data_IF_537075586687
#
_entry.id   IF_537075586687
#
_cell.length_a   1.000
_cell.length_b   1.000
_cell.length_c   1.000
_cell.angle_alpha   90.00
_cell.angle_beta   90.00
_cell.angle_gamma   90.00
#
_symmetry.space_group_name_H-M   'P 1'
#
loop_
_entity.id
_entity.type
_entity.pdbx_description
1 polymer ?
#
# COMPACT_ATOMS: atom_id res chain seq x y z
N UNK A 1 -45.29 41.53 -16.17
CA UNK A 1 -44.41 41.47 -15.45
C UNK A 1 -44.55 40.29 -14.82
N UNK A 2 -43.44 39.36 -15.18
CA UNK A 2 -42.23 38.86 -16.09
C UNK A 2 -41.55 37.85 -16.80
N UNK A 3 -41.83 37.52 -18.17
CA UNK A 3 -41.44 36.83 -19.15
C UNK A 3 -40.17 36.10 -18.55
N UNK A 4 -39.50 34.95 -18.10
CA UNK A 4 -38.32 34.44 -18.36
C UNK A 4 -38.35 33.49 -18.56
N UNK A 5 -38.12 32.83 -19.90
CA UNK A 5 -37.42 32.03 -20.65
C UNK A 5 -35.73 31.76 -19.87
N UNK A 6 -35.08 31.04 -19.36
CA UNK A 6 -34.04 30.46 -19.94
C UNK A 6 -34.00 29.00 -19.47
N UNK A 7 -34.03 28.13 -20.34
CA UNK A 7 -33.45 26.79 -20.65
C UNK A 7 -31.99 27.20 -20.85
N UNK A 8 -30.82 26.84 -20.21
CA UNK A 8 -29.05 26.62 -20.57
C UNK A 8 -28.76 25.22 -19.37
N UNK A 9 -28.65 24.07 -20.86
CA UNK A 9 -27.85 23.10 -19.81
C UNK A 9 -26.35 23.95 -20.63
N UNK A 10 -25.54 23.62 -19.81
CA UNK A 10 -24.03 23.50 -19.29
C UNK A 10 -23.41 22.42 -18.38
N UNK A 11 -23.78 21.24 -19.05
CA UNK A 11 -23.11 20.41 -18.85
C UNK A 11 -20.96 20.87 -18.82
N UNK A 12 -20.51 21.26 -17.47
CA UNK A 12 -19.21 21.42 -17.21
C UNK A 12 -18.63 20.56 -17.65
N UNK A 13 -18.85 19.70 -18.71
CA UNK A 13 -17.58 18.68 -19.49
C UNK A 13 -16.54 19.99 -20.33
N UNK A 14 -15.82 20.25 -19.08
CA UNK A 14 -14.23 20.45 -19.19
C UNK A 14 -13.89 19.32 -19.26
N UNK A 15 -13.57 18.28 -20.31
CA UNK A 15 -12.83 17.64 -21.06
C UNK A 15 -11.54 18.13 -21.41
N UNK A 16 -10.79 18.31 -20.31
CA UNK A 16 -8.77 19.33 -20.72
C UNK A 16 -8.55 18.44 -21.69
N UNK A 17 -8.99 19.07 -22.76
CA UNK A 17 -8.78 18.63 -24.43
C UNK A 17 -6.86 18.39 -24.11
N UNK A 18 -6.53 17.40 -24.49
CA UNK A 18 -5.19 17.08 -24.48
C UNK A 18 -4.69 17.48 -25.43
N UNK A 19 -3.23 18.04 -24.96
CA UNK A 19 -2.35 18.64 -25.89
C UNK A 19 -1.68 18.18 -27.21
N UNK A 20 -2.16 18.06 -28.16
CA UNK A 20 -1.38 17.29 -29.91
C UNK A 20 -0.19 17.57 -29.56
N UNK A 21 0.32 17.99 -28.82
CA UNK A 21 2.19 17.89 -28.45
C UNK A 21 2.27 16.46 -27.70
N UNK A 22 1.89 15.97 -27.34
CA UNK A 22 2.05 14.73 -26.18
C UNK A 22 1.35 13.54 -26.80
N UNK A 23 2.25 13.32 -27.23
CA UNK A 23 2.19 11.78 -27.76
C UNK A 23 2.19 10.35 -26.48
N UNK A 24 0.85 10.68 -25.67
CA UNK A 24 0.41 10.25 -24.94
C UNK A 24 0.34 8.21 -24.94
N UNK A 25 1.09 7.49 -24.55
CA UNK A 25 1.43 6.21 -25.05
C UNK A 25 0.99 5.19 -23.69
N UNK A 26 -0.10 5.41 -23.58
CA UNK A 26 -0.52 4.25 -22.37
C UNK A 26 -0.27 3.32 -22.17
N UNK A 27 0.36 2.52 -23.26
CA UNK A 27 1.33 1.38 -23.15
C UNK A 27 2.40 1.17 -23.01
N UNK A 28 3.49 2.59 -23.05
CA UNK A 28 4.83 3.18 -22.54
C UNK A 28 4.38 3.26 -20.88
N UNK A 29 3.62 3.89 -20.21
CA UNK A 29 3.24 4.32 -18.97
C UNK A 29 3.24 3.08 -18.15
N UNK A 30 2.36 1.97 -18.82
CA UNK A 30 2.55 0.94 -18.08
C UNK A 30 3.41 -0.31 -18.22
N UNK A 31 3.91 -0.33 -19.36
CA UNK A 31 5.64 -0.64 -19.84
C UNK A 31 6.32 -0.08 -18.72
N UNK A 32 6.85 1.38 -18.18
CA UNK A 32 7.21 1.66 -16.89
C UNK A 32 7.20 1.30 -16.09
N UNK A 33 5.56 1.01 -15.69
CA UNK A 33 5.50 0.92 -14.21
C UNK A 33 5.40 -0.72 -14.04
N UNK A 34 5.61 -1.46 -14.85
CA UNK A 34 5.66 -2.99 -15.05
C UNK A 34 7.01 -3.05 -14.59
N UNK A 35 8.36 -2.30 -15.30
CA UNK A 35 9.38 -2.69 -15.36
C UNK A 35 10.02 -1.71 -13.83
N UNK A 36 9.57 -0.81 -13.43
CA UNK A 36 9.47 -0.60 -11.91
C UNK A 36 9.30 -1.19 -11.29
N UNK A 37 7.95 -1.77 -10.90
CA UNK A 37 7.72 -2.79 -9.91
C UNK A 37 8.95 -4.24 -9.88
N UNK A 38 8.93 -4.74 -10.98
CA UNK A 38 10.19 -6.22 -11.12
C UNK A 38 11.43 -5.60 -11.08
N UNK A 39 11.76 -3.92 -10.92
CA UNK A 39 13.17 -3.55 -10.78
C UNK A 39 12.89 -3.68 -9.11
N UNK A 40 11.98 -3.34 -8.47
CA UNK A 40 12.04 -3.08 -6.86
C UNK A 40 11.91 -4.61 -6.33
N UNK A 41 11.08 -5.46 -6.94
CA UNK A 41 11.17 -6.72 -6.65
C UNK A 41 12.31 -7.52 -6.93
N UNK A 42 13.36 -7.09 -7.34
CA UNK A 42 14.89 -7.26 -7.86
C UNK A 42 15.95 -6.72 -6.62
N UNK A 43 15.61 -6.09 -5.56
CA UNK A 43 16.12 -6.01 -4.87
C UNK A 43 15.94 -6.62 -3.16
N UNK A 44 16.78 -6.49 -2.49
CA UNK A 44 16.65 -7.38 -1.00
C UNK A 44 15.25 -7.07 -0.10
N UNK A 45 14.48 -8.14 0.44
CA UNK A 45 13.33 -7.59 0.70
C UNK A 45 13.35 -7.58 2.40
N UNK A 46 13.94 -6.68 2.65
CA UNK A 46 14.46 -6.26 4.03
C UNK A 46 13.57 -5.13 4.34
N UNK A 47 13.65 -4.96 5.53
CA UNK A 47 13.38 -3.57 6.31
C UNK A 47 14.32 -2.26 6.31
N UNK A 48 13.60 -1.45 6.66
CA UNK A 48 14.51 -0.22 5.99
C UNK A 48 15.23 -0.04 6.92
N UNK A 49 16.61 0.63 6.27
CA UNK A 49 17.86 0.58 6.75
C UNK A 49 19.15 1.60 6.69
N UNK A 50 19.81 1.88 7.51
CA UNK A 50 20.81 2.92 7.32
C UNK A 50 21.98 2.06 6.46
N UNK A 51 22.62 2.99 5.36
CA UNK A 51 23.21 2.65 4.32
C UNK A 51 24.57 3.91 4.55
N UNK A 52 26.25 3.95 4.56
CA UNK A 52 26.81 4.75 4.08
C UNK A 52 27.27 4.62 2.56
N UNK A 53 27.25 6.14 2.39
CA UNK A 53 27.65 6.72 0.93
C UNK A 53 28.73 7.71 1.08
N UNK A 54 29.77 7.31 0.77
CA UNK A 54 30.83 8.30 -0.06
C UNK A 54 30.58 9.21 -1.05
N UNK A 55 31.20 10.55 -0.40
CA UNK A 55 30.74 11.74 -1.06
C UNK A 55 31.93 11.93 -2.02
N UNK A 56 32.11 12.77 -2.78
CA UNK A 56 33.10 13.00 -3.74
C UNK A 56 34.62 12.95 -3.00
N UNK A 57 34.41 13.79 -2.19
CA UNK A 57 35.23 14.19 -0.60
C UNK A 57 35.60 13.71 -0.33
N UNK A 58 35.35 12.26 0.29
CA UNK A 58 35.43 10.80 1.15
C UNK A 58 34.94 10.66 2.34
N UNK A 59 33.97 11.69 2.52
CA UNK A 59 33.24 12.04 3.65
C UNK A 59 32.38 10.61 3.43
N UNK A 60 31.93 10.01 4.47
CA UNK A 60 30.77 9.23 4.39
C UNK A 60 29.58 9.85 5.41
N UNK A 61 28.66 9.35 4.32
CA UNK A 61 27.21 10.18 4.67
C UNK A 61 26.32 9.04 4.83
N UNK A 62 25.49 8.97 5.86
CA UNK A 62 24.61 8.19 6.42
C UNK A 62 23.43 8.27 5.26
N UNK A 63 22.57 7.49 4.49
CA UNK A 63 21.88 7.41 3.63
C UNK A 63 20.79 6.69 4.64
N UNK A 64 19.43 6.88 4.35
CA UNK A 64 18.17 5.68 4.74
C UNK A 64 17.71 5.35 3.63
N UNK A 65 17.82 4.29 3.45
CA UNK A 65 16.82 3.66 2.44
C UNK A 65 15.67 3.00 3.25
N UNK A 66 14.54 2.62 2.67
CA UNK A 66 13.11 2.90 2.71
C UNK A 66 12.77 1.26 2.50
N UNK A 67 12.32 0.76 3.10
CA UNK A 67 11.62 -0.88 3.26
C UNK A 67 11.28 -1.23 1.80
N UNK A 68 12.29 -1.96 1.41
CA UNK A 68 12.29 -3.14 -0.33
C UNK A 68 10.68 -3.36 -0.51
N UNK A 69 10.40 -4.04 0.97
CA UNK A 69 9.02 -4.63 0.46
C UNK A 69 7.72 -3.82 0.60
N UNK A 70 7.57 -2.70 1.14
CA UNK A 70 6.21 -1.57 1.08
C UNK A 70 6.75 -0.62 0.02
N UNK A 71 8.12 -0.74 -0.76
CA UNK A 71 8.44 0.11 -2.37
C UNK A 71 7.80 -0.94 -3.61
N UNK A 72 7.66 -2.11 -3.24
CA UNK A 72 7.32 -3.08 -4.14
C UNK A 72 5.74 -3.24 -3.80
N UNK A 73 5.28 -3.26 -2.56
CA UNK A 73 3.93 -3.38 -2.70
C UNK A 73 3.10 -2.19 -3.33
N UNK A 74 3.79 -0.73 -2.97
CA UNK A 74 3.61 0.41 -3.35
C UNK A 74 3.25 0.52 -4.86
N UNK A 75 4.77 0.01 -5.29
CA UNK A 75 4.78 -0.06 -7.07
C UNK A 75 3.68 -0.69 -7.62
N UNK A 76 3.13 -2.24 -6.97
CA UNK A 76 2.12 -2.79 -7.68
C UNK A 76 0.48 -2.13 -7.19
N UNK A 77 0.35 -1.45 -6.68
CA UNK A 77 -1.08 -0.63 -6.22
C UNK A 77 -1.09 0.05 -7.80
N UNK A 78 -0.11 0.66 -7.39
CA UNK A 78 0.21 2.23 -8.36
C UNK A 78 -0.09 1.23 -9.91
N UNK A 79 0.43 0.14 -10.04
CA UNK A 79 -0.19 -0.76 -11.55
C UNK A 79 -1.35 -1.58 -11.54
N UNK A 80 -1.59 -1.39 -10.09
CA UNK A 80 -3.39 -2.12 -9.96
C UNK A 80 -4.13 -0.56 -11.00
N UNK A 81 -3.84 0.10 -10.22
CA UNK A 81 -4.83 1.87 -10.51
C UNK A 81 -4.74 2.13 -11.71
N UNK A 82 -3.60 1.86 -12.54
CA UNK A 82 -3.50 1.97 -13.83
C UNK A 82 -4.37 1.07 -15.04
N UNK A 83 -4.10 -0.36 -14.59
CA UNK A 83 -5.14 -1.25 -15.17
C UNK A 83 -6.10 -1.63 -14.25
N UNK A 84 -6.95 -0.64 -13.79
CA UNK A 84 -8.15 -0.50 -13.19
C UNK A 84 -9.43 -1.14 -14.70
N UNK A 85 -9.32 0.18 -15.54
CA UNK A 85 -10.07 -0.06 -16.79
C UNK A 85 -10.03 -1.42 -17.13
N UNK A 86 -9.08 -2.12 -17.17
CA UNK A 86 -8.45 -3.41 -18.09
C UNK A 86 -9.23 -4.80 -16.52
N UNK A 87 -9.10 -4.32 -15.53
CA UNK A 87 -9.46 -5.19 -14.70
C UNK A 87 -10.74 -5.17 -14.84
N UNK A 88 -11.63 -4.28 -14.71
CA UNK A 88 -12.89 -4.03 -14.49
C UNK A 88 -14.18 -4.77 -15.71
N UNK A 89 -13.38 -4.52 -17.04
CA UNK A 89 -13.81 -5.17 -18.07
C UNK A 89 -13.54 -6.67 -18.08
N UNK A 90 -12.31 -7.21 -17.34
CA UNK A 90 -12.02 -8.77 -16.90
C UNK A 90 -12.54 -9.51 -15.94
N UNK A 91 -13.50 -10.10 -16.02
CA UNK A 91 -14.37 -10.60 -14.96
C UNK A 91 -13.74 -11.79 -14.03
N UNK A 92 -12.43 -12.27 -14.72
CA UNK A 92 -11.46 -13.26 -13.92
C UNK A 92 -10.47 -12.52 -12.96
N UNK A 93 -10.18 -11.18 -13.59
CA UNK A 93 -9.28 -10.52 -13.07
C UNK A 93 -10.30 -9.53 -11.57
N UNK A 94 -11.37 -9.25 -12.03
CA UNK A 94 -11.95 -8.76 -10.93
C UNK A 94 -12.74 -9.30 -9.87
N UNK A 95 -12.55 -10.75 -9.79
CA UNK A 95 -12.57 -12.10 -8.94
C UNK A 95 -11.29 -11.74 -7.72
N UNK A 96 -10.25 -11.86 -8.44
CA UNK A 96 -9.12 -12.04 -8.34
C UNK A 96 -8.67 -10.67 -7.30
N UNK A 97 -9.06 -9.60 -7.88
CA UNK A 97 -8.91 -8.55 -6.80
C UNK A 97 -9.87 -8.26 -5.47
N UNK A 98 -11.03 -8.72 -5.93
CA UNK A 98 -12.28 -8.63 -4.20
C UNK A 98 -11.23 -9.77 -3.51
N UNK A 99 -10.65 -10.79 -3.84
CA UNK A 99 -10.05 -12.15 -3.10
C UNK A 99 -9.15 -11.31 -2.36
N UNK A 100 -8.16 -10.62 -3.27
CA UNK A 100 -6.67 -10.40 -2.94
C UNK A 100 -6.96 -8.86 -1.72
N UNK A 101 -8.33 -7.93 -1.95
CA UNK A 101 -8.81 -7.17 -1.08
C UNK A 101 -8.97 -7.89 0.61
N UNK A 102 -9.58 -9.19 -0.15
CA UNK A 102 -10.25 -9.90 1.68
C UNK A 102 -8.67 -10.42 2.29
N UNK A 103 -8.05 -10.72 1.72
CA UNK A 103 -6.71 -11.34 2.37
C UNK A 103 -6.02 -10.35 2.41
N UNK A 104 -6.13 -9.15 2.48
CA UNK A 104 -5.23 -7.82 2.37
C UNK A 104 -5.86 -7.49 4.07
N UNK A 105 -7.26 -7.93 3.93
CA UNK A 105 -8.24 -7.09 5.10
C UNK A 105 -7.59 -7.89 6.63
N UNK A 106 -7.53 -9.49 5.81
CA UNK A 106 -7.17 -10.60 6.68
C UNK A 106 -6.00 -10.31 7.46
N UNK A 107 -4.97 -9.97 6.72
CA UNK A 107 -4.22 -9.52 7.25
C UNK A 107 -3.95 -8.95 8.39
N UNK A 108 -4.29 -7.62 8.26
CA UNK A 108 -4.93 -6.45 8.85
C UNK A 108 -5.22 -6.50 10.28
N UNK A 109 -6.33 -7.34 9.86
CA UNK A 109 -6.90 -7.89 11.46
C UNK A 109 -6.13 -8.74 12.30
N UNK A 110 -5.21 -10.09 11.45
CA UNK A 110 -4.13 -10.29 12.21
C UNK A 110 -3.16 -9.79 12.87
N UNK A 111 -2.59 -8.94 12.34
CA UNK A 111 -1.23 -8.10 12.90
C UNK A 111 -1.72 -6.74 13.39
N UNK A 112 -2.94 -6.15 13.17
CA UNK A 112 -2.86 -4.95 13.84
C UNK A 112 -2.99 -4.95 15.40
N UNK A 113 -2.36 -3.71 15.82
CA UNK A 113 -2.23 -3.22 16.86
C UNK A 113 -3.71 -2.93 17.29
N UNK A 114 -4.41 -3.29 18.19
CA UNK A 114 -5.85 -2.79 18.75
C UNK A 114 -5.23 -2.02 20.14
N UNK A 115 -5.48 -0.53 19.88
CA UNK A 115 -5.53 0.13 21.21
C UNK A 115 -6.44 0.12 22.34
N UNK A 116 -6.12 -0.14 23.25
CA UNK A 116 -6.57 0.05 24.64
C UNK A 116 -6.41 0.73 25.07
N UNK A 117 -7.02 1.62 26.48
CA UNK A 117 -7.50 2.56 27.00
C UNK A 117 -7.42 1.82 28.36
N UNK A 118 -7.01 2.84 29.29
CA UNK A 118 -7.20 2.17 30.56
C UNK A 118 -8.78 3.19 31.21
N UNK A 119 -9.47 2.27 31.66
CA UNK A 119 -10.61 2.44 32.78
C UNK A 119 -10.89 2.87 33.90
N UNK A 120 -11.43 3.52 34.80
CA UNK A 120 -11.92 3.27 36.09
C UNK A 120 -13.07 2.36 36.24
N UNK A 121 -13.25 1.28 36.80
CA UNK A 121 -14.61 0.31 36.79
C UNK A 121 -15.35 1.06 37.91
N UNK A 122 -16.98 0.65 38.01
CA UNK A 122 -17.53 0.89 39.14
C UNK A 122 -16.82 1.16 40.73
N UNK A 123 -16.42 -0.32 40.91
CA UNK A 123 -15.98 -0.74 42.07
C UNK A 123 -14.25 0.02 42.71
N UNK A 124 -13.78 0.99 41.72
CA UNK A 124 -12.47 1.77 41.88
C UNK A 124 -11.27 0.65 41.44
N UNK A 125 -11.59 -0.22 40.87
CA UNK A 125 -10.54 -1.16 40.59
C UNK A 125 -9.86 -0.29 39.01
N UNK A 126 -9.25 -1.01 38.67
CA UNK A 126 -9.04 -0.17 37.23
C UNK A 126 -8.82 -1.72 35.98
N UNK A 127 -9.31 -0.92 34.84
CA UNK A 127 -9.30 -2.24 33.77
C UNK A 127 -8.65 -1.44 32.60
N UNK A 128 -8.42 -2.58 31.52
CA UNK A 128 -8.45 -2.02 29.63
C UNK A 128 -9.66 -2.02 28.93
N UNK A 129 -10.10 -0.79 28.74
CA UNK A 129 -11.22 -1.08 27.79
C UNK A 129 -10.50 -0.72 25.98
N UNK A 130 -11.26 -1.29 24.72
CA UNK A 130 -10.47 -1.66 23.66
C UNK A 130 -11.50 -0.27 23.30
N UNK A 131 -10.77 0.66 22.59
CA UNK A 131 -10.76 2.44 21.89
C UNK A 131 -11.92 2.25 20.84
N UNK A 132 -11.43 0.76 19.90
CA UNK A 132 -11.62 0.71 18.40
C UNK A 132 -10.36 1.03 17.42
N UNK A 133 -9.92 1.96 17.80
CA UNK A 133 -8.86 2.31 17.26
C UNK A 133 -7.91 1.04 16.61
N UNK A 134 -7.57 0.84 15.91
CA UNK A 134 -6.68 -0.31 15.13
C UNK A 134 -5.56 0.10 13.70
N UNK A 135 -4.54 -0.07 13.58
CA UNK A 135 -3.49 0.15 13.17
C UNK A 135 -2.44 -0.92 13.31
N UNK A 136 -1.67 -0.59 12.22
CA UNK A 136 -0.07 -1.46 12.09
C UNK A 136 0.86 -0.50 12.84
N UNK A 137 1.42 -0.82 13.73
CA UNK A 137 2.10 0.00 14.21
C UNK A 137 4.06 0.56 13.58
N UNK A 138 4.61 1.05 13.92
CA UNK A 138 5.61 1.88 12.92
C UNK A 138 7.11 0.99 13.34
N UNK A 139 8.15 0.47 12.89
CA UNK A 139 8.81 -0.46 13.81
C UNK A 139 9.32 0.85 14.73
N UNK A 140 9.85 0.28 16.16
CA UNK A 140 10.46 1.06 17.00
C UNK A 140 9.02 1.87 17.48
N UNK A 141 8.30 1.66 17.34
CA UNK A 141 6.91 2.82 17.71
C UNK A 141 7.00 2.29 18.87
N UNK A 142 6.32 3.25 20.03
CA UNK A 142 6.29 3.04 21.58
C UNK A 142 5.22 2.82 21.90
N UNK A 143 4.48 1.38 22.23
CA UNK A 143 2.99 0.89 22.26
C UNK A 143 3.09 1.34 23.82
N UNK A 144 2.25 1.34 24.75
CA UNK A 144 0.93 0.88 25.63
C UNK A 144 1.08 -0.30 26.24
N UNK A 145 1.90 -0.72 26.97
CA UNK A 145 1.24 -1.79 27.24
C UNK A 145 1.10 -2.36 28.84
N UNK A 146 0.67 -3.45 29.72
CA UNK A 146 0.19 -3.85 30.37
C UNK A 146 1.31 -3.87 31.87
N UNK A 147 1.76 -3.13 32.96
CA UNK A 147 2.82 -3.30 33.47
C UNK A 147 2.79 -4.99 34.01
N UNK A 148 4.00 -5.83 33.56
CA UNK A 148 3.85 -7.59 33.60
C UNK A 148 4.18 -7.26 34.76
N UNK A 149 4.77 -6.36 35.99
CA UNK A 149 5.06 -6.72 37.68
C UNK A 149 3.89 -6.46 38.54
N UNK A 150 2.90 -4.77 38.12
CA UNK A 150 1.96 -4.53 38.67
C UNK A 150 0.54 -4.57 37.70
N UNK A 151 -0.51 -5.50 37.19
CA UNK A 151 -1.37 -5.10 35.93
C UNK A 151 -2.12 -4.58 36.92
N UNK A 152 -2.55 -4.09 38.07
CA UNK A 152 -3.35 -3.49 38.61
C UNK A 152 -3.04 -1.65 38.97
N UNK A 153 -1.15 -1.60 38.98
CA UNK A 153 -0.90 -0.33 39.57
C UNK A 153 -1.38 0.36 38.02
N UNK A 154 -1.48 1.77 39.00
CA UNK A 154 -1.66 3.17 37.96
C UNK A 154 -0.23 3.40 37.02
N UNK A 155 0.32 2.84 37.20
CA UNK A 155 1.74 3.05 36.17
C UNK A 155 1.50 2.29 34.92
N UNK A 156 1.38 3.29 33.63
CA UNK A 156 1.48 2.57 32.44
C UNK A 156 2.93 2.03 31.74
N UNK A 157 3.07 1.35 31.52
CA UNK A 157 4.47 0.85 30.61
C UNK A 157 4.95 2.11 29.34
N UNK A 158 5.50 1.82 28.82
CA UNK A 158 5.85 2.43 27.79
C UNK A 158 6.93 1.46 26.96
N UNK A 159 6.73 0.18 26.04
CA UNK A 159 7.94 -0.47 25.49
C UNK A 159 8.33 -0.14 23.84
N UNK A 160 9.36 0.34 23.78
CA UNK A 160 9.88 0.32 22.31
C UNK A 160 10.36 -0.80 21.30
N UNK A 161 9.79 -0.68 20.50
CA UNK A 161 10.07 -1.78 19.44
C UNK A 161 9.34 -3.28 19.51
N UNK A 162 8.30 -3.58 20.69
CA UNK A 162 7.80 -4.67 21.10
C UNK A 162 7.05 -5.41 19.93
N UNK A 163 6.61 -4.74 18.99
CA UNK A 163 5.74 -5.31 17.71
C UNK A 163 6.80 -5.40 16.79
N UNK A 164 7.92 -4.73 16.86
CA UNK A 164 8.83 -5.20 15.63
C UNK A 164 8.54 -6.71 14.91
N UNK A 165 8.83 -7.69 15.50
CA UNK A 165 8.68 -9.05 15.19
C UNK A 165 6.86 -9.31 14.29
N UNK A 166 6.16 -8.75 14.86
CA UNK A 166 4.98 -8.76 14.37
C UNK A 166 4.91 -8.07 12.73
N UNK A 167 5.12 -6.77 12.97
CA UNK A 167 5.02 -5.96 11.66
C UNK A 167 6.13 -6.35 10.32
N UNK A 168 7.76 -7.13 10.96
CA UNK A 168 8.20 -7.62 10.20
C UNK A 168 7.26 -9.15 9.45
N UNK A 169 6.49 -10.03 10.07
CA UNK A 169 5.66 -10.99 9.91
C UNK A 169 4.81 -10.64 8.68
N UNK A 170 3.75 -9.03 9.04
CA UNK A 170 3.04 -8.66 8.74
C UNK A 170 3.41 -8.26 7.16
N UNK A 171 4.55 -7.44 7.02
CA UNK A 171 5.11 -7.49 5.78
C UNK A 171 5.38 -8.65 4.54
N UNK A 172 6.34 -9.45 5.45
CA UNK A 172 6.73 -10.51 4.62
C UNK A 172 5.24 -11.43 4.09
N UNK A 173 4.17 -11.63 4.73
CA UNK A 173 2.89 -12.06 4.33
C UNK A 173 2.35 -11.52 3.28
N UNK A 174 2.40 -9.78 3.31
CA UNK A 174 1.90 -8.86 2.06
C UNK A 174 2.71 -9.23 1.32
N UNK A 175 3.95 -8.99 1.11
CA UNK A 175 5.04 -9.22 0.16
C UNK A 175 4.50 -10.61 -1.00
N UNK A 176 3.89 -11.93 -0.23
CA UNK A 176 3.30 -13.24 -0.53
C UNK A 176 2.61 -12.96 -1.61
N UNK A 177 1.44 -11.84 -1.05
CA UNK A 177 0.14 -11.70 -1.51
C UNK A 177 0.48 -10.58 -2.76
N UNK A 178 1.60 -9.98 -2.60
CA UNK A 178 1.27 -8.92 -3.46
C UNK A 178 2.16 -9.70 -4.57
N UNK A 179 2.84 -10.53 -4.79
CA UNK A 179 3.80 -11.26 -5.77
C UNK A 179 2.88 -12.30 -6.12
N UNK A 180 1.75 -12.96 -5.54
CA UNK A 180 0.62 -13.30 -6.18
C UNK A 180 0.00 -12.43 -7.11
N UNK A 181 -0.47 -11.24 -6.83
CA UNK A 181 -1.37 -10.57 -7.21
C UNK A 181 -0.19 -10.14 -8.96
N UNK A 182 0.89 -9.70 -8.56
CA UNK A 182 1.56 -9.16 -9.82
C UNK A 182 1.32 -9.95 -10.92
N UNK A 183 1.46 -11.24 -10.49
CA UNK A 183 1.81 -12.76 -11.25
C UNK A 183 0.61 -12.67 -12.07
N UNK A 184 -0.44 -12.39 -11.61
CA UNK A 184 -2.16 -12.22 -12.11
C UNK A 184 -2.18 -11.00 -12.90
N UNK A 185 -1.90 -9.69 -12.62
CA UNK A 185 -1.99 -8.41 -13.43
C UNK A 185 -0.69 -8.94 -15.26
N UNK A 186 0.49 -9.65 -15.05
CA UNK A 186 1.24 -9.78 -16.04
C UNK A 186 0.55 -10.78 -17.02
N UNK A 187 -0.12 -11.99 -16.09
CA UNK A 187 -1.39 -12.90 -16.68
C UNK A 187 -1.95 -11.94 -17.87
N UNK A 188 -2.68 -10.85 -17.15
CA UNK A 188 -4.19 -10.16 -17.65
C UNK A 188 -3.02 -9.08 -18.88
N UNK A 189 -1.54 -8.92 -18.68
CA UNK A 189 -1.20 -7.83 -19.83
C UNK A 189 -0.64 -8.75 -20.78
N UNK A 190 -0.43 -9.51 -20.71
CA UNK A 190 -0.44 -11.03 -21.82
C UNK A 190 -1.39 -11.40 -22.38
N UNK A 191 -2.93 -11.28 -22.00
CA UNK A 191 -3.99 -11.75 -22.56
C UNK A 191 -4.19 -11.34 -24.20
N UNK A 192 -4.69 -12.19 -24.66
CA UNK A 192 -4.96 -11.25 -25.98
C UNK A 192 -6.00 -10.59 -26.62
N UNK A 193 -6.68 -9.64 -24.85
CA UNK A 193 -8.09 -9.20 -24.38
C UNK A 193 -7.30 -7.88 -24.57
N UNK A 194 -6.21 -7.54 -23.98
CA UNK A 194 -5.58 -6.50 -23.73
C UNK A 194 -4.24 -5.81 -24.82
N UNK A 195 -3.78 -6.44 -25.29
CA UNK A 195 -3.14 -6.55 -26.56
C UNK A 195 -2.22 -5.07 -26.64
N UNK A 196 -1.56 -5.10 -25.14
CA UNK A 196 -0.30 -3.67 -24.86
C UNK A 196 0.70 -3.85 -25.89
N UNK A 197 1.03 -5.53 -25.51
CA UNK A 197 2.40 -5.14 -26.48
C UNK A 197 2.04 -6.46 -28.11
N UNK A 198 1.82 -5.88 -29.04
CA UNK A 198 1.99 -6.78 -30.69
C UNK A 198 3.15 -7.12 -30.09
N UNK A 199 3.12 -8.63 -30.74
CA UNK A 199 4.62 -9.03 -31.11
C UNK A 199 5.48 -8.20 -32.49
N UNK A 200 6.51 -8.09 -32.13
CA UNK A 200 7.34 -7.17 -33.21
C UNK A 200 7.28 -7.65 -34.15
N UNK A 201 7.06 -7.54 -35.50
CA UNK A 201 7.36 -7.93 -36.54
C UNK A 201 8.70 -8.18 -37.23
N UNK A 202 9.39 -9.26 -36.48
CA UNK A 202 10.42 -9.79 -36.84
C UNK A 202 10.98 -9.57 -38.94
N UNK A 203 11.24 -8.29 -39.37
CA UNK A 203 11.37 -8.01 -40.48
C UNK A 203 13.16 -8.59 -40.24
#
# INVERSE_FOLDING_TARGET
MIEDENIIDEEDDNEQEYSPKSDFSKALIIANAITRTANSRGEEMIEGYFNFKFDKDGNAVKVWIPDARKIFCSNVDATIQLLSPEIIKDKRMNKVIIEFEKQKNILFQTYCYKEKRRIELPNGEYGWELTGSKWIPKIDEQIETEDPIAPRSLKTTYEKGLYNNIINRYWDNMLQLYDKIFAEINLLIGSSNVNYFKKGSRY
#
